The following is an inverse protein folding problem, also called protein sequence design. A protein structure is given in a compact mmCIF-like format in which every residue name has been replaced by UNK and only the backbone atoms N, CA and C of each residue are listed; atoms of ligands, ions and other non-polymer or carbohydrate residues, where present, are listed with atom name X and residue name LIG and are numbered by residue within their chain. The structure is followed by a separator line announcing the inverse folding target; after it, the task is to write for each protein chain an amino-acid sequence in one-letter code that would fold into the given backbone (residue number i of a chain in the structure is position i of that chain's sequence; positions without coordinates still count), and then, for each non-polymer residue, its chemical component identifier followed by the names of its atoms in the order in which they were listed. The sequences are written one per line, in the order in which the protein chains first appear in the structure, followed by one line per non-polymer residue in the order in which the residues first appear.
data_IF_396519604208
#
_entry.id   IF_396519604208
#
_cell.length_a   1.000
_cell.length_b   1.000
_cell.length_c   1.000
_cell.angle_alpha   90.00
_cell.angle_beta   90.00
_cell.angle_gamma   90.00
#
_symmetry.space_group_name_H-M   'P 1'
#
loop_
_entity.id
_entity.type
_entity.pdbx_description
1 polymer ?
#
# COMPACT_ATOMS: atom_id res chain seq x y z
N UNK A 1 -29.45 -4.87 7.66
CA UNK A 1 -27.43 -4.69 8.37
C UNK A 1 -26.89 -5.61 8.32
N UNK A 2 -26.03 -5.41 7.24
CA UNK A 2 -24.99 -6.41 7.16
C UNK A 2 -23.64 -6.10 6.92
N UNK A 3 -22.89 -6.20 8.24
CA UNK A 3 -21.69 -5.26 8.38
C UNK A 3 -21.09 -6.76 7.44
N UNK A 4 -19.67 -5.99 6.68
CA UNK A 4 -18.96 -6.61 6.06
C UNK A 4 -17.35 -5.57 5.73
N UNK A 5 -16.35 -6.10 6.70
CA UNK A 5 -15.51 -7.54 6.96
C UNK A 5 -14.29 -6.72 7.19
N UNK A 6 -13.89 -6.46 8.86
CA UNK A 6 -12.75 -6.51 9.45
C UNK A 6 -12.50 -8.04 9.78
N UNK A 7 -11.89 -8.90 8.92
CA UNK A 7 -11.69 -10.24 8.61
C UNK A 7 -11.46 -10.43 10.20
N UNK A 8 -12.06 -11.01 11.00
CA UNK A 8 -11.25 -11.85 12.13
C UNK A 8 -10.68 -13.46 11.52
N UNK A 9 -9.63 -13.36 12.56
CA UNK A 9 -8.87 -14.90 12.09
C UNK A 9 -10.01 -16.52 12.35
N UNK A 10 -10.28 -17.09 11.15
CA UNK A 10 -11.12 -18.13 11.12
C UNK A 10 -10.07 -19.45 11.15
N UNK A 11 -9.81 -19.92 12.00
CA UNK A 11 -8.88 -21.70 12.09
C UNK A 11 -10.30 -22.53 11.64
N UNK A 12 -9.96 -23.48 11.25
CA UNK A 12 -10.67 -24.39 10.63
C UNK A 12 -10.06 -25.89 9.84
N UNK A 13 -9.50 -26.33 10.47
CA UNK A 13 -9.06 -27.94 9.98
C UNK A 13 -9.49 -28.55 8.75
N UNK A 14 -8.67 -28.89 7.94
CA UNK A 14 -8.69 -29.60 6.94
C UNK A 14 -7.47 -30.46 6.05
N UNK A 15 -7.34 -31.25 6.47
CA UNK A 15 -6.67 -32.44 6.29
C UNK A 15 -6.44 -32.70 4.90
N UNK A 16 -5.83 -32.53 3.61
CA UNK A 16 -5.63 -33.77 3.03
C UNK A 16 -3.98 -33.83 2.69
N UNK A 17 -3.65 -35.47 2.53
CA UNK A 17 -2.20 -35.32 2.53
C UNK A 17 -2.09 -35.47 1.28
N UNK A 18 -0.84 -35.47 0.47
CA UNK A 18 -0.58 -35.87 -0.89
C UNK A 18 0.99 -35.76 -0.82
N UNK A 19 1.92 -37.01 -0.33
CA UNK A 19 3.72 -36.72 -0.35
C UNK A 19 4.15 -36.42 -1.62
N UNK A 20 5.34 -36.41 -1.84
CA UNK A 20 6.05 -36.12 -2.94
C UNK A 20 7.61 -36.02 -2.07
N UNK A 21 8.50 -36.84 -1.94
CA UNK A 21 9.33 -36.75 -1.00
C UNK A 21 10.69 -36.11 -2.27
N UNK A 22 11.33 -35.03 -2.17
CA UNK A 22 12.76 -34.78 -2.19
C UNK A 22 14.01 -34.27 -1.15
N UNK A 23 14.51 -35.29 -0.93
CA UNK A 23 15.68 -35.28 -0.27
C UNK A 23 16.89 -34.21 -0.63
N UNK A 24 17.41 -33.32 -0.51
CA UNK A 24 18.84 -33.15 -0.68
C UNK A 24 19.12 -31.50 -0.90
N UNK A 25 19.29 -30.75 0.14
CA UNK A 25 20.16 -29.51 0.31
C UNK A 25 19.99 -28.64 1.37
N UNK A 26 20.81 -28.95 2.13
CA UNK A 26 21.64 -28.49 3.03
C UNK A 26 22.34 -27.25 2.67
N UNK A 27 21.99 -25.75 2.89
CA UNK A 27 22.95 -24.38 2.46
C UNK A 27 21.66 -23.35 3.08
N UNK A 28 22.40 -22.64 4.07
CA UNK A 28 22.47 -21.23 4.37
C UNK A 28 21.42 -20.49 4.64
N UNK A 29 21.56 -20.85 6.50
CA UNK A 29 21.32 -19.19 7.08
C UNK A 29 21.10 -18.26 6.42
N UNK A 30 20.16 -17.87 6.47
CA UNK A 30 19.36 -16.14 5.74
C UNK A 30 19.22 -15.47 7.30
N UNK A 31 20.12 -14.66 7.79
CA UNK A 31 19.62 -13.65 8.54
C UNK A 31 18.58 -12.55 8.47
N UNK A 32 17.39 -13.23 9.03
CA UNK A 32 16.04 -12.83 8.87
C UNK A 32 16.30 -11.27 9.98
N UNK A 33 17.15 -10.14 8.97
CA UNK A 33 16.87 -8.80 9.36
C UNK A 33 15.38 -8.23 9.91
N UNK A 34 15.45 -7.55 10.78
CA UNK A 34 14.44 -6.95 11.78
C UNK A 34 13.21 -5.92 10.74
N UNK A 35 12.28 -5.67 10.70
CA UNK A 35 11.82 -4.65 10.03
C UNK A 35 12.31 -3.03 10.75
N UNK A 36 12.76 -2.39 9.86
CA UNK A 36 12.64 -0.75 9.49
C UNK A 36 13.14 0.13 10.62
N UNK A 37 13.58 0.56 11.01
CA UNK A 37 14.25 1.87 11.52
C UNK A 37 13.44 2.85 11.43
N UNK A 38 12.23 3.36 12.54
CA UNK A 38 11.93 4.78 12.72
C UNK A 38 12.34 5.84 12.81
N UNK A 39 12.59 6.71 11.52
CA UNK A 39 13.35 8.11 11.42
C UNK A 39 12.36 8.90 12.92
N UNK A 40 13.30 9.55 13.57
CA UNK A 40 12.54 10.06 14.50
C UNK A 40 12.15 11.53 14.28
N UNK A 41 10.92 12.31 14.74
CA UNK A 41 10.31 13.37 14.46
C UNK A 41 10.80 14.54 13.50
N UNK A 42 10.66 14.89 12.98
CA UNK A 42 10.53 16.79 12.26
C UNK A 42 9.27 17.16 12.99
N UNK A 43 9.01 19.05 13.59
CA UNK A 43 8.45 18.96 14.29
C UNK A 43 7.29 19.52 13.26
N UNK A 44 6.06 18.86 13.55
CA UNK A 44 4.75 19.09 12.97
C UNK A 44 4.29 20.44 12.55
N UNK A 45 3.69 21.42 11.64
CA UNK A 45 3.44 22.17 10.99
C UNK A 45 1.69 21.91 11.63
N UNK A 46 0.96 23.25 11.91
CA UNK A 46 -0.28 22.96 12.38
C UNK A 46 -1.17 23.11 10.70
N UNK A 47 -0.52 23.76 9.68
CA UNK A 47 -1.43 23.32 8.22
C UNK A 47 -1.33 21.82 8.00
N UNK A 48 -0.11 20.60 8.63
CA UNK A 48 -0.41 19.19 8.52
C UNK A 48 -1.29 18.86 8.76
N UNK A 49 -2.40 19.26 10.06
CA UNK A 49 -3.42 18.70 10.90
C UNK A 49 -4.82 18.69 10.14
N UNK A 50 -4.96 19.64 9.36
CA UNK A 50 -6.03 19.80 8.78
C UNK A 50 -6.13 19.12 7.56
N UNK A 51 -5.02 18.68 6.69
CA UNK A 51 -5.10 17.96 5.76
C UNK A 51 -4.91 16.13 6.07
N UNK A 52 -4.55 16.17 7.10
CA UNK A 52 -4.68 14.41 7.37
C UNK A 52 -5.89 14.26 8.20
N UNK A 53 -6.62 14.82 8.98
CA UNK A 53 -8.30 15.25 9.37
C UNK A 53 -9.09 14.73 8.23
N UNK A 54 -8.81 15.67 6.99
CA UNK A 54 -9.68 15.41 6.09
C UNK A 54 -9.28 14.03 5.19
N UNK A 55 -8.32 13.55 5.70
CA UNK A 55 -8.02 12.42 4.54
C UNK A 55 -8.52 11.26 6.11
N UNK A 56 -8.77 11.47 6.73
CA UNK A 56 -9.16 10.39 7.61
C UNK A 56 -10.87 10.23 8.04
N UNK A 57 -11.37 11.41 7.14
CA UNK A 57 -12.57 11.69 6.68
C UNK A 57 -13.41 10.72 5.86
N UNK A 58 -12.75 11.27 4.83
CA UNK A 58 -12.23 10.76 3.46
C UNK A 58 -12.15 8.74 3.79
N UNK A 59 -11.55 8.81 4.46
CA UNK A 59 -11.23 6.74 4.80
C UNK A 59 -11.29 6.61 6.37
N UNK A 60 -12.37 5.98 6.40
CA UNK A 60 -13.29 5.75 7.64
C UNK A 60 -11.77 4.39 8.31
N UNK A 61 -10.98 5.07 9.50
CA UNK A 61 -10.19 3.81 10.23
C UNK A 61 -10.99 2.97 10.31
N UNK A 62 -10.20 1.56 11.43
CA UNK A 62 -10.82 0.64 11.88
C UNK A 62 -11.51 1.60 12.64
N UNK A 63 -13.01 0.52 13.13
CA UNK A 63 -13.54 0.49 14.30
C UNK A 63 -12.51 0.20 15.63
N UNK A 64 -12.87 0.92 16.56
CA UNK A 64 -11.65 1.09 17.49
C UNK A 64 -9.93 1.77 17.34
N UNK A 65 -9.43 1.93 16.45
CA UNK A 65 -8.30 2.75 16.16
C UNK A 65 -7.93 3.70 17.42
N UNK A 66 -7.30 3.10 18.00
CA UNK A 66 -6.64 4.07 18.88
C UNK A 66 -6.01 5.49 18.34
N UNK A 67 -6.30 6.62 18.94
CA UNK A 67 -6.23 7.84 18.79
C UNK A 67 -4.58 8.34 18.25
N UNK A 68 -3.55 7.57 18.68
CA UNK A 68 -2.40 7.44 18.42
C UNK A 68 -1.61 6.89 17.41
N UNK A 69 -2.97 5.39 16.79
CA UNK A 69 -2.37 5.20 15.61
C UNK A 69 -3.10 6.09 14.02
N UNK A 70 -3.49 7.57 14.57
CA UNK A 70 -4.11 7.93 13.61
C UNK A 70 -3.02 9.27 13.23
N UNK A 71 -1.99 9.19 13.98
CA UNK A 71 -0.78 10.04 13.74
C UNK A 71 -0.05 9.41 12.66
N UNK A 72 0.43 10.09 11.13
CA UNK A 72 1.52 8.99 10.04
C UNK A 72 2.75 8.76 11.08
N UNK A 73 3.05 7.94 10.58
CA UNK A 73 4.76 8.19 10.89
C UNK A 73 5.40 7.49 9.86
N UNK A 74 6.74 8.31 9.81
CA UNK A 74 7.77 8.67 8.70
C UNK A 74 8.56 7.25 8.34
N UNK A 75 8.46 6.41 7.01
CA UNK A 75 9.12 5.09 7.08
C UNK A 75 10.00 4.96 5.64
N UNK A 76 11.35 4.98 5.78
CA UNK A 76 12.04 4.72 4.28
C UNK A 76 11.03 3.68 3.54
N UNK A 77 11.12 4.16 2.46
CA UNK A 77 10.61 3.03 1.06
C UNK A 77 11.37 3.08 -0.06
N UNK A 78 11.72 2.21 -0.12
CA UNK A 78 12.86 2.25 -1.25
C UNK A 78 12.00 1.57 -2.64
N UNK A 79 11.88 2.33 -3.07
CA UNK A 79 10.87 2.30 -4.56
C UNK A 79 12.13 2.62 -5.68
N UNK A 80 11.66 1.82 -6.94
CA UNK A 80 11.80 1.79 -8.21
C UNK A 80 11.96 3.38 -8.83
N UNK A 81 12.93 4.03 -9.29
CA UNK A 81 13.42 5.64 -9.80
C UNK A 81 11.87 5.65 -10.78
N UNK A 82 11.38 4.49 -11.92
CA UNK A 82 9.89 4.94 -12.40
C UNK A 82 8.71 4.95 -11.62
N UNK A 83 8.67 4.14 -10.29
CA UNK A 83 7.78 4.46 -9.83
C UNK A 83 7.92 5.39 -8.43
N UNK A 84 9.02 6.00 -8.15
CA UNK A 84 9.12 7.45 -7.68
C UNK A 84 8.40 8.51 -8.50
N UNK A 85 9.13 8.42 -9.90
CA UNK A 85 8.91 9.48 -10.57
C UNK A 85 7.33 9.55 -11.24
N UNK A 86 6.62 8.43 -10.99
CA UNK A 86 5.52 8.19 -11.05
C UNK A 86 4.50 8.59 -9.72
N UNK A 87 4.88 8.55 -8.44
CA UNK A 87 4.58 8.96 -7.26
C UNK A 87 4.42 10.75 -7.49
N UNK A 88 6.04 11.13 -7.69
CA UNK A 88 5.73 12.05 -8.06
C UNK A 88 4.80 13.17 -8.84
N UNK A 89 4.71 12.70 -10.29
CA UNK A 89 3.83 12.99 -11.23
C UNK A 89 2.21 13.34 -10.59
N UNK A 90 1.74 11.91 -10.19
CA UNK A 90 0.96 11.42 -9.86
C UNK A 90 0.13 12.29 -8.72
N UNK A 91 1.31 12.96 -7.35
CA UNK A 91 1.15 14.22 -6.30
C UNK A 91 0.81 15.20 -7.23
N UNK A 92 1.54 15.75 -8.27
CA UNK A 92 1.23 17.20 -8.47
C UNK A 92 0.23 16.91 -9.86
N UNK A 93 -0.52 15.89 -10.74
CA UNK A 93 -1.27 15.49 -11.37
C UNK A 93 -2.33 15.75 -10.74
N UNK A 94 -2.61 15.24 -9.30
CA UNK A 94 -4.03 15.36 -8.87
C UNK A 94 -4.14 16.20 -7.59
N UNK A 95 -3.36 16.94 -7.79
CA UNK A 95 -2.89 18.39 -6.23
C UNK A 95 -3.02 17.43 -4.98
N UNK A 96 -2.32 16.57 -4.76
CA UNK A 96 -2.33 15.37 -3.24
C UNK A 96 -0.99 16.64 -2.48
N UNK A 97 -1.67 16.81 -1.42
CA UNK A 97 -0.50 17.67 -0.37
C UNK A 97 0.56 17.30 -0.51
N UNK A 98 1.42 15.82 -0.68
CA UNK A 98 2.32 15.28 -0.31
C UNK A 98 2.71 13.86 -1.20
N UNK A 99 3.81 13.16 -1.53
CA UNK A 99 3.88 11.93 -2.07
C UNK A 99 2.97 11.00 -1.27
N UNK A 100 3.49 11.59 0.32
CA UNK A 100 2.79 10.87 1.48
C UNK A 100 1.42 10.41 1.55
N UNK A 101 0.70 11.31 1.02
CA UNK A 101 -1.11 11.28 1.16
C UNK A 101 -1.20 10.40 -0.44
N UNK A 102 -0.54 10.17 -1.23
CA UNK A 102 -0.99 9.54 -2.58
C UNK A 102 -0.45 8.02 -2.23
N UNK A 103 0.47 8.17 -1.32
CA UNK A 103 0.69 6.68 -0.90
C UNK A 103 -0.61 5.90 -0.20
N UNK A 104 -0.72 7.10 0.66
CA UNK A 104 -1.93 6.32 1.83
C UNK A 104 -3.01 6.01 0.92
N UNK A 105 -3.49 7.41 0.16
CA UNK A 105 -4.95 6.79 -0.58
C UNK A 105 -4.66 5.37 -1.67
N UNK A 106 -3.62 5.33 -2.24
CA UNK A 106 -3.58 4.00 -2.49
C UNK A 106 -3.53 2.74 -1.87
N UNK A 107 -2.75 2.59 -0.95
CA UNK A 107 -2.79 1.55 0.17
C UNK A 107 -4.50 1.41 0.73
N UNK A 108 -5.60 2.62 0.57
CA UNK A 108 -6.81 2.49 0.79
C UNK A 108 -7.10 1.86 -0.29
N UNK A 109 -7.05 2.33 -1.16
CA UNK A 109 -8.09 2.06 -2.57
C UNK A 109 -7.50 0.16 -2.49
N UNK A 110 -6.01 -0.28 -2.13
CA UNK A 110 -6.03 -1.91 -2.43
C UNK A 110 -6.41 -2.31 -1.05
N UNK A 111 -6.84 -2.04 -0.06
CA UNK A 111 -7.69 -2.19 0.85
C UNK A 111 -9.16 -2.18 1.00
N UNK A 112 -9.73 -1.47 -0.07
CA UNK A 112 -10.77 -1.36 -0.70
C UNK A 112 -11.56 -2.06 -1.49
N UNK A 113 -10.36 -2.86 -2.46
CA UNK A 113 -10.74 -4.07 -3.65
C UNK A 113 -11.18 -4.85 -3.18
N UNK A 114 -12.24 -5.14 -3.95
CA UNK A 114 -12.75 -7.27 -3.86
C UNK A 114 -12.01 -8.10 -3.62
N UNK A 115 -12.15 -8.81 -3.27
CA UNK A 115 -11.63 -10.45 -2.96
C UNK A 115 -10.51 -10.55 -4.31
N UNK A 116 -11.10 -10.97 -5.38
CA UNK A 116 -10.70 -11.16 -6.64
C UNK A 116 -9.41 -10.06 -7.21
N UNK A 117 -9.95 -8.90 -6.93
CA UNK A 117 -8.81 -8.09 -7.17
C UNK A 117 -7.64 -7.74 -6.00
N UNK A 118 -7.88 -8.00 -5.03
CA UNK A 118 -6.48 -8.38 -3.80
C UNK A 118 -6.07 -9.46 -4.10
N UNK A 119 -7.01 -10.60 -5.03
CA UNK A 119 -6.12 -11.31 -5.24
C UNK A 119 -5.25 -11.46 -6.36
N UNK A 120 -5.67 -10.48 -7.46
CA UNK A 120 -4.72 -10.32 -8.66
C UNK A 120 -3.51 -9.64 -8.21
N UNK A 121 -3.96 -8.35 -7.56
CA UNK A 121 -2.67 -7.36 -6.84
C UNK A 121 -1.74 -8.18 -6.23
N UNK A 122 -2.28 -9.54 -5.50
CA UNK A 122 -1.22 -9.55 -4.46
C UNK A 122 -0.52 -10.65 -4.42
N UNK A 123 -1.04 -11.56 -5.35
CA UNK A 123 -1.15 -13.35 -5.66
C UNK A 123 -0.51 -13.12 -6.77
N UNK A 124 -1.55 -12.61 -7.69
CA UNK A 124 -0.77 -12.94 -9.15
C UNK A 124 -0.06 -12.10 -10.18
N UNK A 125 0.17 -10.30 -9.55
CA UNK A 125 0.71 -9.89 -10.20
C UNK A 125 2.25 -9.88 -9.54
N UNK A 126 3.14 -9.92 -9.88
CA UNK A 126 4.38 -10.11 -9.81
C UNK A 126 5.04 -8.70 -10.00
N UNK A 127 5.97 -8.34 -9.06
CA UNK A 127 6.17 -6.97 -9.45
C UNK A 127 7.50 -6.54 -10.23
N UNK A 128 6.46 -6.17 -11.51
CA UNK A 128 7.17 -6.55 -13.12
C UNK A 128 8.59 -6.62 -13.01
N UNK A 129 9.04 -4.82 -12.25
CA UNK A 129 10.58 -4.66 -12.67
C UNK A 129 11.35 -5.63 -11.69
N UNK A 130 10.57 -6.32 -10.23
CA UNK A 130 11.56 -7.70 -9.47
C UNK A 130 11.91 -8.88 -10.10
N UNK A 131 11.30 -8.48 -12.01
CA UNK A 131 11.40 -10.29 -12.61
C UNK A 131 12.92 -9.86 -12.78
N UNK A 132 13.06 -8.14 -13.30
CA UNK A 132 14.41 -8.08 -14.09
C UNK A 132 15.53 -8.16 -13.23
N UNK A 133 15.38 -8.28 -12.07
CA UNK A 133 16.72 -8.50 -11.16
C UNK A 133 17.37 -9.59 -11.32
N UNK A 134 16.66 -10.75 -12.02
CA UNK A 134 17.32 -12.01 -11.17
C UNK A 134 18.76 -11.98 -12.45
N UNK A 135 18.32 -11.03 -14.22
CA UNK A 135 19.71 -11.35 -15.28
C UNK A 135 20.46 -10.07 -15.30
N UNK A 136 19.51 -9.06 -14.81
CA UNK A 136 20.67 -7.44 -15.06
C UNK A 136 21.40 -6.66 -13.69
N UNK A 137 21.60 -7.41 -12.59
CA UNK A 137 21.77 -6.98 -11.28
C UNK A 137 20.73 -6.30 -10.81
N UNK A 138 21.34 -5.43 -9.54
CA UNK A 138 21.04 -4.90 -8.43
C UNK A 138 19.97 -3.48 -9.38
N UNK A 139 18.45 -3.81 -9.10
CA UNK A 139 18.14 -2.58 -9.49
C UNK A 139 18.18 -1.08 -8.79
N UNK A 140 18.66 -0.24 -8.95
CA UNK A 140 18.62 0.76 -8.09
C UNK A 140 17.25 1.46 -7.39
N UNK A 141 17.50 1.62 -6.34
CA UNK A 141 15.98 2.10 -5.85
C UNK A 141 16.16 3.42 -5.32
N UNK A 142 15.31 4.10 -5.20
CA UNK A 142 15.21 5.83 -4.73
C UNK A 142 14.68 5.04 -3.18
N UNK A 143 15.41 5.65 -2.11
CA UNK A 143 14.77 5.86 -0.75
C UNK A 143 13.75 6.77 -0.37
N UNK A 144 13.06 6.78 0.06
CA UNK A 144 11.83 7.97 0.09
C UNK A 144 11.25 7.77 1.30
N UNK A 145 11.24 8.76 2.03
CA UNK A 145 10.81 9.10 3.66
C UNK A 145 9.33 9.15 2.96
N UNK A 146 8.12 8.24 3.65
CA UNK A 146 6.74 9.11 3.27
C UNK A 146 5.93 8.19 4.46
N UNK A 147 5.12 9.11 5.49
CA UNK A 147 4.30 8.80 6.38
C UNK A 147 3.33 7.88 6.19
N UNK A 148 2.92 7.09 6.35
CA UNK A 148 1.53 6.24 6.67
C UNK A 148 1.42 6.16 8.46
N UNK A 149 -0.16 5.34 8.14
CA UNK A 149 -0.69 5.68 9.36
C UNK A 149 -0.51 4.14 9.93
N UNK A 150 -0.55 4.50 11.34
CA UNK A 150 -0.18 2.85 11.66
C UNK A 150 -1.06 1.55 11.38
N UNK A 151 -1.98 2.15 11.78
CA UNK A 151 -3.01 0.68 11.02
C UNK A 151 -3.15 0.48 9.15
N UNK A 152 -2.40 1.30 8.82
CA UNK A 152 -1.98 0.37 7.36
C UNK A 152 -0.78 0.14 7.52
N UNK A 153 0.12 0.10 8.13
CA UNK A 153 1.67 -0.71 7.98
C UNK A 153 1.28 -2.07 8.76
N UNK A 154 -0.18 -2.07 9.98
CA UNK A 154 -0.53 -3.12 9.95
C UNK A 154 -0.79 -4.15 8.74
N UNK A 155 -1.75 -3.52 8.22
CA UNK A 155 -2.72 -3.98 7.01
C UNK A 155 -1.46 -4.57 5.87
N UNK A 156 -0.56 -3.78 5.77
CA UNK A 156 0.68 -4.27 4.99
C UNK A 156 1.20 -5.29 6.08
N UNK A 157 1.81 -5.21 6.99
CA UNK A 157 1.86 -6.66 7.96
C UNK A 157 1.96 -7.97 7.54
N UNK A 158 -0.23 -7.75 7.92
CA UNK A 158 -0.68 -8.85 7.53
C UNK A 158 -0.85 -9.72 6.13
N UNK A 159 -0.50 -8.68 5.31
CA UNK A 159 -0.87 -9.00 3.89
C UNK A 159 0.43 -9.60 3.27
N UNK A 160 1.80 -9.31 4.09
CA UNK A 160 3.07 -9.95 3.35
C UNK A 160 2.96 -11.15 3.73
N UNK A 161 2.78 -11.19 4.87
CA UNK A 161 2.77 -12.33 5.75
C UNK A 161 2.10 -13.65 4.97
N UNK A 162 0.67 -13.09 4.60
CA UNK A 162 -0.21 -13.77 3.68
C UNK A 162 0.04 -14.45 2.69
N UNK A 163 1.01 -13.33 1.58
CA UNK A 163 1.32 -13.65 0.38
C UNK A 163 2.50 -13.78 -0.07
N UNK A 164 3.65 -13.79 1.54
CA UNK A 164 4.52 -14.43 1.17
C UNK A 164 5.51 -13.74 0.32
N UNK A 165 5.39 -12.06 0.88
CA UNK A 165 6.48 -11.47 0.00
C UNK A 165 7.71 -11.30 0.75
N UNK A 166 8.95 -10.93 0.49
CA UNK A 166 9.89 -10.75 0.93
C UNK A 166 9.84 -9.77 2.04
N UNK A 167 8.93 -9.03 2.19
CA UNK A 167 9.27 -7.60 2.77
C UNK A 167 7.84 -7.05 2.50
N UNK A 168 7.60 -6.07 3.76
CA UNK A 168 6.43 -5.20 3.86
C UNK A 168 7.04 -4.16 2.54
N UNK A 169 8.21 -3.15 2.42
CA UNK A 169 8.34 -2.59 1.48
C UNK A 169 7.77 -3.59 0.05
N UNK A 170 8.38 -4.88 -0.31
CA UNK A 170 8.13 -5.36 -1.47
C UNK A 170 6.48 -5.48 -1.74
N UNK A 171 5.10 -5.53 -1.01
CA UNK A 171 4.33 -5.34 -0.74
C UNK A 171 3.76 -3.93 -0.99
N UNK A 172 4.24 -3.00 -0.28
CA UNK A 172 4.18 -1.31 -1.06
C UNK A 172 4.42 -1.45 -2.54
N UNK A 173 5.52 -1.65 -2.76
CA UNK A 173 5.59 -1.73 -4.26
C UNK A 173 5.28 -1.99 -5.34
N UNK A 174 4.46 -3.75 -4.83
CA UNK A 174 3.37 -4.30 -6.15
C UNK A 174 1.98 -3.36 -5.76
N UNK A 175 1.69 -2.79 -4.93
CA UNK A 175 0.54 -1.76 -4.96
C UNK A 175 1.01 -0.30 -5.57
N UNK A 176 2.12 0.18 -5.73
CA UNK A 176 2.40 1.10 -6.65
C UNK A 176 2.60 0.84 -8.22
N UNK A 177 3.57 -0.39 -8.18
CA UNK A 177 3.46 -1.08 -9.73
C UNK A 177 2.21 -1.60 -10.22
N UNK A 178 1.57 -1.74 -9.20
CA UNK A 178 -0.01 -2.31 -10.66
C UNK A 178 -0.87 -1.25 -10.37
N UNK A 179 -1.04 -0.29 -9.67
CA UNK A 179 -1.55 1.25 -10.02
C UNK A 179 -1.14 1.50 -10.78
N UNK A 180 0.39 2.06 -11.22
CA UNK A 180 0.96 2.82 -12.11
C UNK A 180 0.65 2.23 -13.84
N UNK A 181 0.82 0.56 -13.83
CA UNK A 181 0.23 -0.19 -15.10
C UNK A 181 -1.28 -0.37 -15.33
N UNK A 182 -2.16 0.23 -14.30
CA UNK A 182 -3.53 0.19 -14.07
C UNK A 182 -3.93 1.54 -14.94
N UNK A 183 -3.51 2.82 -14.68
CA UNK A 183 -3.40 3.91 -14.86
C UNK A 183 -2.93 4.18 -16.62
N UNK A 184 -2.06 3.12 -16.99
CA UNK A 184 -1.85 2.81 -18.53
C UNK A 184 -0.45 3.61 -18.94
N UNK A 185 0.45 3.53 -17.96
CA UNK A 185 1.34 4.45 -18.08
C UNK A 185 2.46 3.09 -18.77
N UNK A 186 2.22 1.48 -19.04
CA UNK A 186 3.25 0.70 -19.35
C UNK A 186 2.10 0.33 -20.83
N UNK A 187 1.20 1.41 -21.25
CA UNK A 187 0.74 1.09 -22.64
C UNK A 187 0.25 2.28 -23.25
N UNK A 188 -0.16 1.91 -24.89
CA UNK A 188 0.32 3.00 -25.65
C UNK A 188 -1.20 3.65 -25.84
N UNK A 189 -1.56 3.61 -24.77
CA UNK A 189 -3.37 4.76 -24.98
C UNK A 189 -3.44 4.51 -23.11
N UNK A 190 -3.50 5.72 -22.23
CA UNK A 190 -3.52 5.94 -20.89
C UNK A 190 -5.40 5.93 -20.83
N UNK A 191 -5.82 5.22 -19.86
CA UNK A 191 -7.11 5.28 -19.56
C UNK A 191 -7.50 6.16 -18.18
N UNK A 192 -7.77 7.71 -19.03
CA UNK A 192 -7.62 8.70 -18.38
C UNK A 192 -9.24 8.97 -17.34
N UNK A 193 -10.13 7.69 -17.92
CA UNK A 193 -11.13 8.08 -17.07
C UNK A 193 -11.05 7.17 -15.99
N UNK A 194 -10.41 6.11 -16.07
CA UNK A 194 -9.74 4.80 -14.57
C UNK A 194 -8.79 5.50 -13.92
N UNK A 195 -7.99 6.64 -14.23
CA UNK A 195 -6.94 7.18 -13.65
C UNK A 195 -7.09 8.50 -12.50
N UNK A 196 -8.55 8.95 -13.61
CA UNK A 196 -9.23 9.87 -12.64
C UNK A 196 -10.30 9.74 -11.65
N UNK A 197 -10.65 8.34 -11.90
CA UNK A 197 -11.71 7.43 -10.93
C UNK A 197 -10.83 7.41 -9.84
N UNK A 198 -9.83 6.36 -9.68
CA UNK A 198 -8.73 5.96 -9.59
C UNK A 198 -8.53 7.22 -7.98
N UNK A 199 -8.33 8.67 -8.57
CA UNK A 199 -7.46 9.32 -7.98
C UNK A 199 -8.01 10.29 -7.08
N UNK A 200 -9.86 10.39 -8.19
CA UNK A 200 -10.85 11.19 -7.21
C UNK A 200 -11.47 10.60 -6.65
N UNK A 201 -11.55 9.34 -6.32
CA UNK A 201 -12.44 8.44 -5.63
C UNK A 201 -12.46 9.39 -4.28
N UNK A 202 -13.71 9.29 -3.19
CA UNK A 202 -13.94 9.86 -1.96
C UNK A 202 -13.16 11.30 -1.54
N UNK A 203 -12.60 12.04 -3.05
CA UNK A 203 -12.15 13.55 -2.85
C UNK A 203 -13.37 14.39 -3.30
N UNK A 204 -14.21 13.79 -3.85
CA UNK A 204 -15.43 14.71 -4.65
C UNK A 204 -16.69 15.11 -3.69
N UNK A 205 -16.76 14.39 -2.53
CA UNK A 205 -17.91 14.74 -1.43
C UNK A 205 -17.62 16.12 -1.41
N UNK A 206 -18.78 16.59 -2.32
CA UNK A 206 -18.82 17.75 -1.55
C UNK A 206 -19.05 17.31 0.27
N UNK A 207 -19.20 18.67 1.29
CA UNK A 207 -19.51 18.95 2.49
C UNK A 207 -21.17 19.14 2.25
N UNK A 208 -22.15 18.36 2.67
CA UNK A 208 -23.56 18.92 2.82
C UNK A 208 -23.28 19.67 3.58
N UNK A 209 -24.29 20.50 2.95
CA UNK A 209 -24.44 21.78 3.93
C UNK A 209 -25.15 21.38 4.89
N UNK A 210 -24.59 22.09 6.49
CA UNK A 210 -24.49 22.12 7.48
C UNK A 210 -26.54 22.77 7.48
N UNK A 211 -27.53 21.30 7.57
CA UNK A 211 -28.40 22.27 8.33
C UNK A 211 -28.26 23.05 9.16
N UNK A 212 -28.73 24.30 9.29
CA UNK A 212 -28.95 25.04 10.50
C UNK A 212 -30.28 24.81 11.21
N UNK A 213 -29.57 24.19 12.55
CA UNK A 213 -30.91 24.38 13.57
C UNK A 213 -31.13 25.59 14.37
#
# INVERSE_FOLDING_TARGET
MVGLGWCPTGRGDGSHACGLRREGGEGDECDSQTPGTAVQSRGISTASYNEESDELARWMPPPDTPAEKLIPVDYLWPLNYVHSDWVDAMTLKYRFASEAQLLRHLIFIANEEPPSNKRLIFKVVRCLHCSQSVRAGHIPKRERTLAVYPFQLEWLTVIFKKCSHKSVEKTLRIIVDFYWYYCGSGTTTPDEVKERDLFLRNRSKPSLPQEGS
#
